data_IF_470747459872
#
_entry.id   IF_470747459872
#
_cell.length_a   1.000
_cell.length_b   1.000
_cell.length_c   1.000
_cell.angle_alpha   90.00
_cell.angle_beta   90.00
_cell.angle_gamma   90.00
#
_symmetry.space_group_name_H-M   'P 1'
#
loop_
_entity.id
_entity.type
_entity.pdbx_description
1 polymer ?
#
# COMPACT_ATOMS: atom_id res chain seq x y z
N UNK A 1 -27.21 -1.91 -4.64
CA UNK A 1 -27.92 -3.29 -4.10
C UNK A 1 -26.73 -3.32 -2.47
N UNK A 2 -25.42 -3.29 -2.64
CA UNK A 2 -25.08 -3.23 -0.84
C UNK A 2 -25.20 -1.66 -0.53
N UNK A 3 -24.89 -0.80 -0.82
CA UNK A 3 -25.16 1.01 -0.25
C UNK A 3 -26.11 1.00 -0.02
N UNK A 4 -27.49 0.39 -0.55
CA UNK A 4 -28.90 0.39 -0.47
C UNK A 4 -29.45 -0.80 0.76
N UNK A 5 -28.75 -1.23 0.98
CA UNK A 5 -28.79 -2.72 2.16
C UNK A 5 -28.89 -2.88 3.54
N UNK A 6 -29.20 -3.27 4.77
CA UNK A 6 -29.41 -3.25 5.60
C UNK A 6 -28.09 -3.63 6.69
N UNK A 7 -26.89 -4.03 5.96
CA UNK A 7 -25.63 -3.88 6.23
C UNK A 7 -25.08 -2.86 6.55
N UNK A 8 -24.26 -2.37 7.94
CA UNK A 8 -24.14 -1.60 8.57
C UNK A 8 -22.58 -0.96 7.83
N UNK A 9 -21.77 -1.95 7.67
CA UNK A 9 -20.37 -1.55 7.27
C UNK A 9 -19.32 -1.05 8.23
N UNK A 10 -18.09 -0.36 7.57
CA UNK A 10 -17.34 0.52 8.50
C UNK A 10 -17.39 1.86 8.77
N UNK A 11 -18.50 1.94 9.91
CA UNK A 11 -18.50 4.03 10.29
C UNK A 11 -17.24 4.28 10.90
N UNK A 12 -16.91 5.74 9.93
CA UNK A 12 -16.10 6.40 9.94
C UNK A 12 -16.19 7.86 11.07
N UNK A 13 -15.39 7.97 12.05
CA UNK A 13 -16.18 9.45 12.30
C UNK A 13 -16.30 10.62 11.71
N UNK A 14 -17.41 11.13 11.84
CA UNK A 14 -17.44 12.62 11.39
C UNK A 14 -17.83 12.36 9.69
N UNK A 15 -17.63 10.93 9.01
CA UNK A 15 -18.28 10.65 7.65
C UNK A 15 -19.89 10.40 7.63
N UNK A 16 -20.85 11.51 6.93
CA UNK A 16 -21.82 10.76 7.04
C UNK A 16 -22.71 9.51 6.74
N UNK A 17 -22.32 9.05 5.93
CA UNK A 17 -22.08 7.73 5.44
C UNK A 17 -21.46 6.54 5.90
N UNK A 18 -21.97 5.48 6.57
CA UNK A 18 -20.57 4.33 6.92
C UNK A 18 -20.34 3.45 5.07
N UNK A 19 -19.15 3.17 4.72
CA UNK A 19 -18.22 2.89 3.90
C UNK A 19 -18.67 0.90 4.61
N UNK A 20 -19.62 0.79 3.45
CA UNK A 20 -20.34 -0.81 2.78
C UNK A 20 -19.13 -1.79 1.78
N UNK A 21 -18.51 -0.77 0.66
CA UNK A 21 -18.22 -1.28 -0.28
C UNK A 21 -17.25 -0.11 -1.16
N UNK A 22 -15.85 -0.48 -1.33
CA UNK A 22 -15.13 -0.17 -2.21
C UNK A 22 -14.99 -1.16 -3.43
N UNK A 23 -14.60 -0.96 -5.18
CA UNK A 23 -14.79 -1.02 -6.01
C UNK A 23 -13.42 -0.87 -6.72
N UNK A 24 -12.44 -1.23 -7.45
CA UNK A 24 -11.58 -1.00 -8.53
C UNK A 24 -11.47 -2.02 -9.13
N UNK A 25 -11.87 -1.65 -10.53
CA UNK A 25 -12.11 -3.10 -11.66
C UNK A 25 -13.09 -4.13 -11.04
N UNK A 26 -11.97 -4.98 -10.97
CA UNK A 26 -12.80 -6.44 -10.89
C UNK A 26 -12.62 -6.69 -9.26
N UNK A 27 -11.32 -5.76 -8.34
CA UNK A 27 -11.07 -5.97 -7.23
C UNK A 27 -12.38 -5.21 -6.06
N UNK A 28 -12.35 -5.97 -5.48
CA UNK A 28 -13.82 -5.80 -4.58
C UNK A 28 -13.75 -6.21 -2.99
N UNK A 29 -13.93 -4.68 -2.17
CA UNK A 29 -13.80 -4.71 -0.84
C UNK A 29 -15.01 -4.41 -0.37
N UNK A 30 -15.18 -5.00 0.53
CA UNK A 30 -16.65 -5.35 1.28
C UNK A 30 -16.40 -4.70 2.72
N UNK A 31 -16.85 -4.13 3.79
CA UNK A 31 -16.54 -3.74 5.20
C UNK A 31 -18.28 -3.95 5.85
N UNK A 32 -17.64 -5.07 6.99
CA UNK A 32 -19.21 -5.34 7.67
C UNK A 32 -18.51 -4.84 8.62
N UNK A 33 -19.97 -4.62 9.69
CA UNK A 33 -19.79 -4.19 11.18
C UNK A 33 -19.90 -5.83 11.74
N UNK A 34 -19.30 -5.81 13.44
CA UNK A 34 -20.05 -7.22 14.26
C UNK A 34 -20.98 -7.66 13.97
N UNK A 35 -22.14 -7.16 13.70
CA UNK A 35 -23.45 -7.63 13.91
C UNK A 35 -24.21 -7.52 12.29
N UNK A 36 -22.94 -7.51 11.61
CA UNK A 36 -23.55 -7.51 10.01
C UNK A 36 -24.10 -9.41 9.69
N UNK A 37 -25.07 -9.42 9.09
CA UNK A 37 -24.50 -11.14 8.75
C UNK A 37 -24.26 -11.07 7.22
N UNK A 38 -23.39 -11.68 7.15
CA UNK A 38 -22.93 -12.47 5.54
C UNK A 38 -23.80 -12.92 4.81
N UNK A 39 -24.83 -13.39 5.58
CA UNK A 39 -25.66 -14.25 4.41
C UNK A 39 -26.91 -12.87 3.52
N UNK A 40 -26.81 -11.98 4.15
CA UNK A 40 -27.20 -10.78 3.78
C UNK A 40 -26.46 -10.45 2.73
N UNK A 41 -25.52 -10.13 2.72
CA UNK A 41 -24.28 -9.48 1.41
C UNK A 41 -24.32 -11.02 0.45
N UNK A 42 -24.47 -12.25 0.81
CA UNK A 42 -24.26 -13.31 -0.49
C UNK A 42 -25.58 -12.76 -0.94
N UNK A 43 -26.39 -12.73 -0.44
CA UNK A 43 -28.42 -12.73 -1.06
C UNK A 43 -28.02 -11.55 -2.02
N UNK A 44 -27.24 -10.89 -1.77
CA UNK A 44 -26.73 -9.17 -2.37
C UNK A 44 -26.08 -9.60 -3.96
N UNK A 45 -24.65 -10.31 -3.58
CA UNK A 45 -24.22 -11.08 -4.50
C UNK A 45 -24.47 -11.52 -5.43
N UNK A 46 -25.43 -12.94 -5.14
CA UNK A 46 -25.78 -13.88 -5.48
C UNK A 46 -26.87 -13.55 -7.09
N UNK A 47 -27.56 -12.28 -6.22
CA UNK A 47 -28.73 -11.55 -7.26
C UNK A 47 -27.66 -10.66 -8.32
N UNK A 48 -26.69 -9.98 -7.82
CA UNK A 48 -26.17 -9.52 -9.04
C UNK A 48 -25.10 -10.15 -9.47
N UNK A 49 -24.67 -11.24 -9.11
CA UNK A 49 -24.08 -12.72 -9.96
C UNK A 49 -24.92 -13.08 -11.35
N UNK A 50 -26.30 -13.36 -10.78
CA UNK A 50 -27.26 -14.01 -11.58
C UNK A 50 -27.51 -13.29 -12.72
N UNK A 51 -27.32 -11.94 -12.45
CA UNK A 51 -27.79 -11.19 -13.66
C UNK A 51 -26.43 -10.16 -14.56
N UNK A 52 -25.52 -10.23 -13.88
CA UNK A 52 -24.13 -9.89 -14.68
C UNK A 52 -23.23 -11.07 -15.58
N UNK A 53 -23.58 -12.47 -14.61
CA UNK A 53 -22.81 -13.71 -15.26
C UNK A 53 -21.62 -13.46 -14.34
N UNK A 54 -21.47 -12.87 -13.68
CA UNK A 54 -19.73 -12.87 -12.64
C UNK A 54 -20.22 -13.68 -11.98
N UNK A 55 -19.07 -14.01 -11.53
CA UNK A 55 -18.67 -14.94 -10.47
C UNK A 55 -17.46 -14.71 -9.24
N UNK A 56 -17.33 -14.72 -8.15
CA UNK A 56 -16.14 -13.64 -7.08
C UNK A 56 -15.43 -15.50 -6.71
N UNK A 57 -14.55 -15.14 -6.90
CA UNK A 57 -12.85 -16.33 -6.55
C UNK A 57 -12.87 -16.45 -5.29
N UNK A 58 -13.44 -17.23 -4.70
CA UNK A 58 -13.24 -17.34 -2.85
C UNK A 58 -11.95 -17.76 -2.53
N UNK A 59 -11.61 -18.97 -3.85
CA UNK A 59 -9.56 -18.85 -3.39
C UNK A 59 -9.00 -17.68 -3.42
N UNK A 60 -9.20 -16.74 -3.81
CA UNK A 60 -8.78 -15.12 -3.90
C UNK A 60 -9.47 -14.31 -2.60
N UNK A 61 -10.40 -14.53 -1.96
CA UNK A 61 -11.41 -13.98 -1.14
C UNK A 61 -10.16 -14.25 0.13
N UNK A 62 -10.33 -13.13 0.82
CA UNK A 62 -9.27 -12.79 2.01
C UNK A 62 -10.43 -12.25 2.75
N UNK A 63 -10.81 -12.74 4.61
CA UNK A 63 -11.32 -12.78 5.22
C UNK A 63 -10.38 -11.77 6.17
N UNK A 64 -10.35 -10.06 5.97
CA UNK A 64 -9.69 -9.56 6.99
C UNK A 64 -9.90 -9.00 8.40
N UNK A 65 -10.11 -9.93 9.68
CA UNK A 65 -10.88 -9.53 10.65
C UNK A 65 -9.84 -8.51 11.48
N UNK A 66 -10.79 -6.81 11.73
CA UNK A 66 -10.49 -6.02 12.48
C UNK A 66 -10.97 -5.81 14.08
N UNK A 67 -10.30 -5.15 14.85
CA UNK A 67 -10.46 -4.19 16.16
C UNK A 67 -9.98 -5.47 17.26
N UNK A 68 -10.73 -6.12 18.05
CA UNK A 68 -10.10 -6.32 19.60
C UNK A 68 -9.32 -7.74 18.80
N UNK A 69 -7.84 -8.00 19.64
CA UNK A 69 -7.30 -9.26 19.56
C UNK A 69 -7.90 -10.38 19.39
N UNK A 70 -8.64 -10.44 20.81
CA UNK A 70 -9.81 -11.76 20.93
C UNK A 70 -10.66 -11.84 20.15
N UNK A 71 -11.55 -10.83 19.66
CA UNK A 71 -12.32 -11.14 17.76
C UNK A 71 -11.37 -11.63 16.84
N UNK A 72 -10.56 -10.97 16.55
CA UNK A 72 -9.84 -11.61 15.23
C UNK A 72 -9.26 -12.92 15.49
N UNK A 73 -8.57 -13.45 17.14
CA UNK A 73 -8.31 -15.04 17.32
C UNK A 73 -9.74 -15.58 17.29
N UNK A 74 -10.48 -15.29 17.68
CA UNK A 74 -12.00 -16.30 17.58
C UNK A 74 -12.01 -16.08 15.89
N UNK A 75 -12.15 -15.75 15.70
CA UNK A 75 -12.45 -15.49 13.71
C UNK A 75 -11.39 -16.65 13.03
N UNK A 76 -9.75 -16.22 13.32
CA UNK A 76 -9.42 -16.99 12.85
C UNK A 76 -9.28 -18.32 12.95
N UNK A 77 -9.12 -18.74 14.25
CA UNK A 77 -9.91 -19.97 15.00
C UNK A 77 -11.37 -20.88 14.35
N UNK A 78 -11.88 -20.05 14.33
CA UNK A 78 -13.03 -21.24 13.78
C UNK A 78 -12.77 -21.32 12.45
N UNK A 79 -12.11 -20.36 11.64
CA UNK A 79 -11.70 -20.41 10.29
C UNK A 79 -10.42 -21.90 10.03
N UNK A 80 -9.46 -21.95 11.05
CA UNK A 80 -9.44 -23.23 11.25
C UNK A 80 -9.66 -24.51 11.34
N UNK A 81 -10.60 -24.24 12.53
CA UNK A 81 -11.13 -25.58 12.69
C UNK A 81 -12.62 -26.08 11.55
N UNK A 82 -13.38 -24.71 10.99
CA UNK A 82 -14.66 -25.41 10.75
C UNK A 82 -14.39 -24.94 9.16
N UNK A 83 -13.16 -24.15 8.58
CA UNK A 83 -13.51 -23.67 7.82
C UNK A 83 -13.84 -22.07 6.90
N UNK A 84 -14.77 -22.07 8.12
CA UNK A 84 -15.57 -20.44 8.27
C UNK A 84 -15.80 -20.18 9.27
N UNK A 85 -16.24 -18.55 9.34
CA UNK A 85 -17.28 -18.43 10.29
C UNK A 85 -18.32 -17.64 9.97
N UNK A 86 -19.25 -17.98 11.05
CA UNK A 86 -20.91 -17.92 10.82
C UNK A 86 -20.73 -18.16 9.56
N UNK A 87 -21.51 -17.59 8.87
CA UNK A 87 -22.24 -17.74 7.51
C UNK A 87 -21.65 -17.15 6.29
N UNK A 88 -19.77 -16.99 6.60
CA UNK A 88 -19.19 -16.60 5.79
C UNK A 88 -18.58 -17.52 4.62
N UNK A 89 -17.64 -17.20 3.63
CA UNK A 89 -18.07 -17.88 2.72
C UNK A 89 -16.81 -18.84 3.55
N UNK A 90 -16.90 -20.48 2.98
CA UNK A 90 -16.34 -21.49 3.38
C UNK A 90 -15.28 -21.25 1.73
N UNK A 91 -13.62 -21.75 2.47
CA UNK A 91 -12.70 -21.74 1.14
C UNK A 91 -11.89 -20.27 1.51
N UNK A 92 -12.40 -19.41 1.78
CA UNK A 92 -11.62 -17.96 1.78
C UNK A 92 -10.62 -18.10 2.84
N UNK A 93 -9.29 -17.23 3.08
CA UNK A 93 -8.43 -17.19 3.69
C UNK A 93 -8.82 -16.05 4.68
N UNK A 94 -9.01 -16.26 5.72
CA UNK A 94 -8.65 -16.01 6.85
C UNK A 94 -7.49 -14.92 7.66
N UNK A 95 -7.01 -13.86 7.40
CA UNK A 95 -5.89 -13.25 7.36
C UNK A 95 -5.29 -13.09 8.71
N UNK A 96 -4.84 -13.84 9.18
CA UNK A 96 -3.95 -13.79 10.62
C UNK A 96 -3.20 -12.34 11.17
N UNK A 97 -3.02 -11.92 12.29
CA UNK A 97 -2.06 -10.85 12.70
C UNK A 97 -0.74 -11.32 12.16
N UNK A 98 0.63 -10.06 11.75
CA UNK A 98 1.40 -10.17 10.71
C UNK A 98 1.38 -10.93 9.74
N UNK A 99 -0.22 -11.41 8.59
CA UNK A 99 -0.31 -11.69 7.40
C UNK A 99 -0.67 -10.17 6.83
N UNK A 100 0.35 -9.88 6.05
CA UNK A 100 0.34 -8.36 5.31
C UNK A 100 -1.25 -9.05 3.89
N UNK A 101 -2.41 -8.50 3.73
CA UNK A 101 -2.79 -8.53 2.58
C UNK A 101 -2.99 -7.55 1.76
N UNK A 102 -2.86 -7.76 0.00
CA UNK A 102 -2.60 -6.98 -0.69
C UNK A 102 -3.77 -6.57 -1.14
N UNK A 103 -3.79 -4.77 -1.04
CA UNK A 103 -5.19 -4.41 -1.67
C UNK A 103 -4.63 -3.25 -2.25
N UNK A 104 -5.14 -3.42 -3.76
CA UNK A 104 -5.00 -1.82 -4.50
C UNK A 104 -3.29 -1.62 -4.83
N UNK A 105 -2.26 -2.84 -4.44
CA UNK A 105 -0.98 -2.38 -4.61
C UNK A 105 -0.44 -2.08 -2.88
N UNK A 106 -1.35 -1.57 -2.17
CA UNK A 106 -0.86 -1.61 -0.98
C UNK A 106 -1.22 -2.70 -0.07
N UNK A 107 -0.22 -2.62 1.22
CA UNK A 107 -0.82 -4.02 2.03
C UNK A 107 -1.98 -3.32 3.46
N UNK A 108 -2.59 -3.95 3.97
CA UNK A 108 -3.27 -3.89 5.07
C UNK A 108 -3.38 -5.05 5.76
N UNK A 109 -3.46 -5.15 7.21
CA UNK A 109 -3.49 -5.99 8.00
C UNK A 109 -2.71 -5.79 9.26
N UNK A 110 -3.16 -6.88 10.50
CA UNK A 110 -2.87 -6.44 11.68
C UNK A 110 -1.20 -6.69 12.12
N UNK A 111 -0.98 -5.67 12.85
CA UNK A 111 0.96 -6.05 13.13
C UNK A 111 1.38 -6.43 12.24
N UNK A 112 1.50 -6.08 10.70
CA UNK A 112 2.17 -6.16 10.12
C UNK A 112 3.38 -5.88 9.77
N UNK A 113 4.62 -6.25 9.27
CA UNK A 113 5.88 -5.83 9.48
C UNK A 113 6.32 -4.59 7.78
N UNK A 114 6.17 -3.73 8.60
CA UNK A 114 6.33 -2.63 7.11
C UNK A 114 7.89 -2.74 6.72
N UNK A 115 9.13 -3.03 7.48
CA UNK A 115 10.12 -3.67 6.66
C UNK A 115 10.36 -4.71 5.59
N UNK A 116 9.03 -6.11 6.05
CA UNK A 116 9.06 -7.04 5.58
C UNK A 116 8.08 -6.59 3.97
N UNK A 117 7.06 -5.78 3.89
CA UNK A 117 6.48 -5.05 3.21
C UNK A 117 7.67 -4.24 1.76
N UNK A 118 8.22 -3.30 2.40
CA UNK A 118 9.36 -2.96 1.44
C UNK A 118 10.55 -3.98 0.85
N UNK A 119 10.93 -4.61 1.65
CA UNK A 119 12.23 -5.67 1.64
C UNK A 119 11.98 -5.96 -0.02
N UNK A 120 11.14 -6.72 -0.23
CA UNK A 120 11.06 -7.21 -1.84
C UNK A 120 11.09 -6.13 -3.20
N UNK A 121 10.69 -4.66 -2.36
CA UNK A 121 10.72 -3.37 -3.97
C UNK A 121 12.15 -3.46 -3.51
N UNK A 122 13.02 -2.82 -2.55
CA UNK A 122 14.16 -2.95 -2.11
C UNK A 122 15.29 -3.77 -3.18
N UNK A 123 15.03 -5.18 -2.94
CA UNK A 123 15.57 -6.30 -3.70
C UNK A 123 15.79 -5.89 -5.02
N UNK A 124 14.34 -5.75 -6.00
CA UNK A 124 14.12 -5.68 -6.87
C UNK A 124 14.56 -4.53 -7.53
N UNK A 125 14.68 -3.22 -7.16
CA UNK A 125 15.69 -1.83 -7.05
C UNK A 125 17.91 -1.88 -6.96
N UNK A 126 17.76 -3.14 -5.87
CA UNK A 126 19.64 -3.36 -5.99
C UNK A 126 19.73 -4.19 -7.97
N UNK A 127 18.32 -5.56 -7.99
CA UNK A 127 19.06 -5.99 -9.30
C UNK A 127 18.75 -5.02 -10.71
N UNK A 128 17.83 -3.77 -10.39
CA UNK A 128 17.80 -3.13 -11.53
C UNK A 128 18.98 -2.14 -11.68
N UNK A 129 19.53 -1.67 -10.42
CA UNK A 129 20.42 -0.87 -10.66
C UNK A 129 21.77 -1.59 -10.52
N UNK A 130 22.12 -2.48 -10.11
CA UNK A 130 22.97 -3.86 -10.59
C UNK A 130 23.36 -3.14 -12.14
N UNK A 131 21.97 -3.98 -12.90
CA UNK A 131 22.06 -4.19 -14.77
C UNK A 131 22.16 -2.90 -15.07
N UNK A 132 21.92 -1.90 -14.62
CA UNK A 132 22.25 -0.78 -15.00
C UNK A 132 23.71 0.11 -14.68
N UNK A 133 24.22 -0.77 -13.90
CA UNK A 133 25.40 -0.59 -13.30
C UNK A 133 26.96 -0.82 -14.82
N UNK A 134 26.24 -2.26 -15.29
CA UNK A 134 26.98 -2.62 -16.64
C UNK A 134 27.07 -1.79 -17.86
N UNK A 135 26.14 -0.67 -18.26
CA UNK A 135 25.70 -0.13 -19.32
C UNK A 135 26.96 1.20 -19.06
N UNK A 136 27.36 1.40 -18.04
CA UNK A 136 28.61 2.42 -17.89
C UNK A 136 28.08 3.66 -17.96
N UNK A 137 26.82 4.13 -18.07
CA UNK A 137 26.06 5.50 -17.99
C UNK A 137 27.38 6.65 -17.87
N UNK A 138 26.85 7.97 -18.77
CA UNK A 138 27.23 9.46 -18.20
C UNK A 138 27.13 9.56 -16.84
N UNK A 139 27.28 10.78 -16.42
CA UNK A 139 26.18 11.03 -14.94
C UNK A 139 24.86 11.47 -15.26
N UNK A 140 24.69 12.23 -16.12
CA UNK A 140 23.14 12.49 -17.00
C UNK A 140 22.56 11.01 -17.09
N UNK A 141 22.78 10.54 -17.62
CA UNK A 141 22.46 8.86 -17.88
C UNK A 141 22.02 8.03 -16.43
N UNK A 142 23.16 8.13 -15.57
CA UNK A 142 22.82 7.64 -14.27
C UNK A 142 21.65 8.24 -13.04
N UNK A 143 21.35 10.01 -13.43
CA UNK A 143 20.52 10.69 -12.89
C UNK A 143 19.08 10.50 -13.30
N UNK A 144 18.73 10.13 -14.71
CA UNK A 144 17.90 9.55 -14.85
C UNK A 144 17.60 8.08 -14.88
N UNK A 145 18.52 7.28 -14.78
CA UNK A 145 18.06 5.96 -14.27
C UNK A 145 17.70 5.83 -12.53
N UNK A 146 18.54 6.87 -11.70
CA UNK A 146 17.82 6.85 -10.20
C UNK A 146 16.63 7.47 -10.45
N UNK A 147 16.25 8.72 -11.01
CA UNK A 147 14.87 8.94 -10.93
C UNK A 147 13.84 8.14 -11.52
N UNK A 148 13.77 7.29 -12.56
CA UNK A 148 12.87 6.37 -13.26
C UNK A 148 12.66 5.12 -12.28
N UNK A 149 14.08 4.47 -11.84
CA UNK A 149 13.81 3.26 -10.93
C UNK A 149 13.79 3.38 -9.75
N UNK A 150 14.27 4.38 -8.70
CA UNK A 150 14.74 4.57 -7.74
C UNK A 150 13.69 5.14 -7.08
N UNK A 151 13.13 6.83 -7.74
CA UNK A 151 12.48 7.58 -7.29
C UNK A 151 10.74 7.40 -8.16
N UNK A 152 10.71 6.77 -9.05
CA UNK A 152 9.53 6.09 -9.64
C UNK A 152 8.98 4.98 -9.30
N UNK A 153 9.86 3.85 -8.75
CA UNK A 153 9.32 2.75 -8.75
C UNK A 153 8.85 2.54 -6.38
N UNK A 154 9.49 3.68 -6.04
CA UNK A 154 9.27 3.55 -4.74
C UNK A 154 7.78 4.89 -4.05
N UNK A 155 7.89 5.57 -5.44
CA UNK A 155 6.80 6.34 -5.43
C UNK A 155 5.46 6.21 -4.56
N UNK A 156 4.77 5.57 -5.40
CA UNK A 156 3.36 5.28 -4.84
C UNK A 156 3.00 4.38 -3.61
N UNK A 157 3.97 3.52 -3.16
CA UNK A 157 3.97 2.78 -1.91
C UNK A 157 4.51 3.44 -1.05
N UNK A 158 5.34 4.64 -0.97
CA UNK A 158 5.59 5.97 -0.14
C UNK A 158 4.34 6.29 0.25
N UNK A 159 3.41 7.20 -0.57
CA UNK A 159 2.69 7.36 -1.09
C UNK A 159 1.42 6.97 -0.62
N UNK A 160 1.24 5.65 0.46
CA UNK A 160 0.23 4.39 0.40
C UNK A 160 0.59 3.89 2.05
N UNK A 161 1.73 3.78 2.16
CA UNK A 161 2.22 3.16 3.32
C UNK A 161 3.13 3.98 4.19
N UNK A 162 3.61 5.25 3.60
CA UNK A 162 5.16 5.70 4.02
C UNK A 162 6.50 4.90 4.26
N UNK A 163 7.54 5.63 3.79
CA UNK A 163 8.77 4.71 3.61
C UNK A 163 9.66 5.03 5.06
N UNK A 164 9.66 3.69 5.83
CA UNK A 164 10.62 4.01 7.01
C UNK A 164 12.00 4.32 6.66
N UNK A 165 12.60 4.88 7.96
CA UNK A 165 13.77 5.59 7.68
C UNK A 165 14.90 4.36 7.31
N UNK A 166 14.60 3.43 7.45
CA UNK A 166 15.58 2.53 7.09
C UNK A 166 15.73 1.90 6.43
N UNK A 167 14.86 1.93 5.45
CA UNK A 167 14.71 1.87 3.48
C UNK A 167 14.99 3.34 3.41
N UNK A 168 14.65 4.45 3.31
CA UNK A 168 15.59 5.47 3.18
C UNK A 168 16.78 5.59 3.20
N UNK A 169 17.58 4.92 4.32
CA UNK A 169 18.93 4.82 4.25
C UNK A 169 19.87 4.52 3.32
N UNK A 170 19.15 2.93 3.44
CA UNK A 170 19.40 1.80 2.04
C UNK A 170 19.15 2.51 0.73
N UNK A 171 18.00 3.30 0.30
CA UNK A 171 17.79 3.69 -1.03
C UNK A 171 18.69 5.15 -1.46
N UNK A 172 19.34 6.05 -0.35
CA UNK A 172 20.67 6.41 -0.19
C UNK A 172 21.70 5.73 -0.55
N UNK A 173 22.00 4.67 -0.11
CA UNK A 173 23.41 4.10 0.24
C UNK A 173 23.35 3.28 -1.67
N UNK A 174 21.73 3.16 -1.62
CA UNK A 174 21.89 2.51 -3.35
C UNK A 174 22.41 3.40 -4.52
N UNK A 175 21.59 4.57 -3.95
CA UNK A 175 22.08 5.93 -4.95
C UNK A 175 23.65 6.18 -4.73
N UNK A 176 24.17 6.35 -3.70
CA UNK A 176 25.30 6.53 -3.38
C UNK A 176 26.32 5.50 -3.95
N UNK A 177 25.82 4.13 -4.41
CA UNK A 177 26.71 3.10 -4.74
C UNK A 177 26.56 3.03 -6.24
N UNK A 178 25.62 3.18 -6.80
CA UNK A 178 25.78 3.41 -8.13
C UNK A 178 26.11 4.78 -8.74
N UNK A 179 25.86 5.85 -8.50
CA UNK A 179 26.27 7.09 -8.75
C UNK A 179 28.02 6.80 -9.20
N UNK A 180 28.47 6.62 -8.34
CA UNK A 180 30.07 6.75 -7.75
C UNK A 180 30.56 5.53 -7.67
N UNK A 181 30.23 4.44 -8.39
CA UNK A 181 30.53 3.00 -9.10
C UNK A 181 31.43 2.21 -7.67
N UNK A 182 30.80 2.05 -6.49
CA UNK A 182 31.32 1.91 -4.96
C UNK A 182 32.52 2.39 -4.78
N UNK A 183 33.05 3.74 -4.97
CA UNK A 183 33.81 4.27 -4.47
C UNK A 183 33.61 4.55 -2.87
N UNK A 184 34.79 4.27 -2.30
CA UNK A 184 34.66 4.64 -0.99
C UNK A 184 34.70 5.87 -0.41
N UNK A 185 35.30 6.89 -0.93
CA UNK A 185 35.19 8.41 -1.04
C UNK A 185 34.01 8.41 -1.79
N UNK A 186 32.96 9.46 -2.05
CA UNK A 186 32.64 9.70 -3.34
C UNK A 186 33.02 11.38 -3.81
N UNK A 187 33.24 11.63 -4.78
CA UNK A 187 33.87 12.95 -5.13
C UNK A 187 33.19 13.91 -4.97
N UNK A 188 31.95 13.93 -4.72
CA UNK A 188 30.70 15.13 -5.05
C UNK A 188 29.49 14.44 -3.37
N UNK A 189 29.42 14.90 -2.20
CA UNK A 189 28.29 14.80 -1.26
C UNK A 189 27.17 14.43 -1.82
N UNK A 190 26.43 13.59 -1.23
CA UNK A 190 24.86 13.32 -1.71
C UNK A 190 24.05 14.59 -1.48
N UNK A 191 24.42 15.67 -0.65
CA UNK A 191 23.63 16.75 -0.64
C UNK A 191 24.09 17.60 -1.77
N UNK A 192 24.93 17.88 -2.36
CA UNK A 192 25.40 18.67 -3.59
C UNK A 192 24.85 18.24 -4.91
N UNK A 193 24.59 16.79 -4.62
CA UNK A 193 24.20 16.14 -6.39
C UNK A 193 22.69 16.02 -5.95
N UNK A 194 21.88 16.73 -5.13
CA UNK A 194 20.55 16.99 -5.03
C UNK A 194 20.23 18.61 -5.77
N UNK A 195 21.51 19.48 -5.97
CA UNK A 195 21.46 20.61 -6.68
C UNK A 195 20.56 20.99 -7.65
N UNK A 196 20.42 21.89 -8.43
CA UNK A 196 20.00 21.92 -9.59
C UNK A 196 21.60 22.43 -10.35
N UNK A 197 21.66 21.98 -11.97
CA UNK A 197 22.60 21.68 -12.30
C UNK A 197 23.14 23.74 -12.21
N UNK A 198 22.41 24.49 -12.76
CA UNK A 198 23.29 25.54 -12.09
C UNK A 198 23.55 26.06 -11.15
N UNK A 199 23.76 25.52 -10.26
CA UNK A 199 24.22 25.20 -8.88
C UNK A 199 25.91 24.65 -9.00
N UNK A 200 25.87 24.05 -9.75
CA UNK A 200 27.04 22.75 -9.74
C UNK A 200 26.58 21.31 -9.36
N UNK A 201 25.28 21.40 -8.98
CA UNK A 201 24.32 20.11 -8.47
C UNK A 201 24.16 18.81 -9.70
N UNK A 202 23.60 17.87 -9.43
CA UNK A 202 23.04 16.72 -10.52
C UNK A 202 21.71 16.45 -10.28
N UNK A 203 20.76 18.12 -10.32
CA UNK A 203 19.62 17.79 -9.97
C UNK A 203 19.32 16.07 -9.64
N UNK A 204 19.64 15.25 -8.67
CA UNK A 204 18.89 14.31 -7.99
C UNK A 204 17.92 14.33 -7.12
N UNK A 205 16.56 13.15 -7.53
CA UNK A 205 15.68 13.28 -5.98
C UNK A 205 16.50 12.98 -4.79
N UNK A 206 16.39 14.09 -4.30
CA UNK A 206 16.62 13.71 -2.61
C UNK A 206 15.30 13.03 -2.16
N UNK A 207 15.39 11.72 -1.50
CA UNK A 207 14.70 11.11 -1.07
C UNK A 207 14.19 11.22 0.09
N UNK A 208 14.36 11.60 0.85
CA UNK A 208 14.03 12.55 2.26
C UNK A 208 13.03 13.95 2.15
N UNK A 209 13.46 14.37 0.90
CA UNK A 209 12.19 15.43 0.83
C UNK A 209 11.70 15.32 0.06
N UNK A 210 11.46 14.71 -0.56
CA UNK A 210 10.18 13.91 -1.55
C UNK A 210 9.48 13.06 -0.54
N UNK A 211 9.96 12.24 0.25
CA UNK A 211 8.79 11.69 1.47
C UNK A 211 8.04 12.58 2.19
N UNK A 212 9.20 13.92 2.81
CA UNK A 212 8.07 15.11 3.22
C UNK A 212 7.27 16.01 2.67
N UNK A 213 7.69 16.21 1.29
CA UNK A 213 6.54 16.51 0.17
C UNK A 213 5.62 15.71 0.65
N UNK A 214 5.40 14.32 0.39
CA UNK A 214 4.18 13.57 0.46
C UNK A 214 3.74 13.55 1.87
N UNK A 215 4.38 13.52 2.35
CA UNK A 215 3.32 14.16 3.99
C UNK A 215 2.76 15.28 3.85
N UNK A 216 3.65 16.49 3.82
CA UNK A 216 2.43 17.52 3.77
C UNK A 216 1.34 17.65 2.41
N UNK A 217 1.45 17.09 1.35
CA UNK A 217 0.54 16.82 0.83
C UNK A 217 -0.72 16.46 1.40
N UNK A 218 -0.45 15.17 1.59
CA UNK A 218 -1.04 14.16 2.88
C UNK A 218 -2.04 15.07 4.03
N UNK A 219 -1.43 15.79 4.90
CA UNK A 219 -1.69 16.71 5.68
C UNK A 219 -2.37 17.79 5.37
N UNK A 220 -2.00 18.39 4.38
CA UNK A 220 -2.58 19.19 3.62
C UNK A 220 -4.32 19.11 3.05
N UNK A 221 -4.08 17.85 2.54
CA UNK A 221 -5.81 16.97 1.99
C UNK A 221 -5.88 16.60 3.09
N UNK A 222 -5.90 16.46 4.40
CA UNK A 222 -6.15 16.18 5.73
C UNK A 222 -6.91 17.46 6.69
N UNK A 223 -5.87 18.77 6.00
CA UNK A 223 -6.78 20.06 6.76
C UNK A 223 -7.49 20.38 6.16
N UNK A 224 -8.26 19.79 4.76
CA UNK A 224 -9.11 20.88 4.32
C UNK A 224 -10.87 20.76 4.95
N UNK A 225 -11.37 21.69 4.74
CA UNK A 225 -12.92 21.31 5.52
C UNK A 225 -13.77 21.84 4.58
N UNK A 226 -15.19 20.73 4.87
CA UNK A 226 -16.00 20.88 4.51
C UNK A 226 -16.36 19.58 3.14
N UNK A 227 -17.00 20.36 1.99
CA UNK A 227 -17.12 19.68 0.36
C UNK A 227 -15.46 19.03 -0.43
N UNK A 228 -14.47 20.10 0.43
CA UNK A 228 -13.13 19.69 -0.06
C UNK A 228 -12.24 18.89 0.51
N UNK A 229 -12.51 18.21 1.67
CA UNK A 229 -12.33 17.63 2.31
C UNK A 229 -12.01 15.78 2.23
N UNK A 230 -11.40 15.31 1.79
CA UNK A 230 -11.31 14.04 1.43
C UNK A 230 -12.38 12.59 2.52
N UNK A 231 -12.99 11.86 1.90
CA UNK A 231 -13.86 10.97 2.55
C UNK A 231 -12.92 10.64 3.82
N UNK A 232 -11.64 10.13 3.15
CA UNK A 232 -10.60 9.37 4.22
C UNK A 232 -9.55 9.72 5.25
N UNK A 233 -10.27 11.35 5.09
CA UNK A 233 -9.59 12.28 6.10
C UNK A 233 -9.91 13.02 7.17
N UNK A 234 -11.56 12.21 7.25
CA UNK A 234 -12.66 12.54 8.29
C UNK A 234 -12.48 11.54 9.70
#
# INVERSE_FOLDING_TARGET
MIRSSDIRGLEIPNVAEAVKATLFADDTTVYLAEEDDFAVLQAILDKWCSASKAKFNIGKTIVLPLGLESHREQVISAYRREGRWKNYPIGATAAADGTPVRILGCFAGNRIDEMAIWTPKIRRLEEVMGRWKEHHSTLTGKRHAIQLFVAGMTQFLTEVQTMPDKITARLKGLIKDYLWEGKKTPPVSLEQTYRPWEQGGLDITDIEARNDAIQVTWLRAYLQDGKARPTWAW
#
